data_IF_198567828570
#
_entry.id   IF_198567828570
#
_cell.length_a   1.000
_cell.length_b   1.000
_cell.length_c   1.000
_cell.angle_alpha   90.00
_cell.angle_beta   90.00
_cell.angle_gamma   90.00
#
_symmetry.space_group_name_H-M   'P 1'
#
loop_
_entity.id
_entity.type
_entity.pdbx_description
1 polymer ?
#
# COMPACT_ATOMS: atom_id res chain seq x y z
N UNK A 1 7.15 -29.93 15.03
CA UNK A 1 7.79 -28.64 13.91
C UNK A 1 8.62 -29.66 12.97
N UNK A 2 7.84 -29.57 11.31
CA UNK A 2 9.20 -29.67 10.30
C UNK A 2 8.61 -28.23 9.45
N UNK A 3 9.49 -27.73 9.81
CA UNK A 3 9.03 -26.12 8.60
C UNK A 3 10.07 -26.53 7.37
N UNK A 4 9.36 -26.55 5.95
CA UNK A 4 10.26 -27.06 5.10
C UNK A 4 9.73 -25.67 4.34
N UNK A 5 10.74 -24.07 4.24
CA UNK A 5 10.39 -22.91 3.94
C UNK A 5 11.90 -23.01 3.54
N UNK A 6 12.66 -22.16 2.44
CA UNK A 6 14.07 -21.50 2.51
C UNK A 6 14.85 -21.14 3.57
N UNK A 7 15.27 -22.17 4.67
CA UNK A 7 15.83 -21.59 5.64
C UNK A 7 17.44 -21.32 5.66
N UNK A 8 17.72 -20.39 4.69
CA UNK A 8 18.59 -19.93 3.59
C UNK A 8 18.96 -18.42 4.89
N UNK A 9 17.92 -17.82 5.25
CA UNK A 9 18.12 -16.27 5.48
C UNK A 9 18.59 -16.32 6.85
N UNK A 10 19.56 -15.83 7.31
CA UNK A 10 20.36 -15.58 9.08
C UNK A 10 19.11 -14.63 9.51
N UNK A 11 18.11 -13.63 9.09
CA UNK A 11 17.42 -13.20 9.80
C UNK A 11 16.19 -14.11 10.10
N UNK A 12 15.80 -14.77 9.56
CA UNK A 12 14.07 -15.66 9.51
C UNK A 12 14.94 -16.31 10.84
N UNK A 13 16.13 -17.19 10.42
CA UNK A 13 16.72 -18.07 12.05
C UNK A 13 16.49 -17.04 12.90
N UNK A 14 16.90 -16.36 13.25
CA UNK A 14 17.76 -15.56 14.18
C UNK A 14 16.23 -14.75 14.88
N UNK A 15 15.21 -14.68 14.01
CA UNK A 15 13.89 -14.58 14.02
C UNK A 15 12.67 -15.72 14.85
N UNK A 16 12.65 -16.91 13.97
CA UNK A 16 12.38 -17.95 14.63
C UNK A 16 12.77 -18.14 16.04
N UNK A 17 14.37 -18.33 15.90
CA UNK A 17 14.86 -18.51 17.52
C UNK A 17 14.56 -17.78 18.74
N UNK A 18 14.36 -16.31 18.20
CA UNK A 18 13.66 -15.40 20.05
C UNK A 18 12.38 -15.78 19.98
N UNK A 19 11.71 -15.72 18.89
CA UNK A 19 10.43 -15.88 18.68
C UNK A 19 9.90 -17.29 19.63
N UNK A 20 10.39 -18.25 20.01
CA UNK A 20 10.72 -19.61 20.43
C UNK A 20 10.14 -19.46 21.84
N UNK A 21 10.46 -17.72 22.78
CA UNK A 21 9.67 -17.97 23.99
C UNK A 21 8.20 -17.44 23.83
N UNK A 22 7.75 -17.20 22.87
CA UNK A 22 6.13 -16.89 22.71
C UNK A 22 5.22 -18.67 22.95
N UNK A 23 6.21 -19.79 22.57
CA UNK A 23 5.52 -20.72 22.77
C UNK A 23 5.21 -21.72 24.29
N UNK A 24 5.95 -20.64 25.61
CA UNK A 24 4.98 -20.79 26.61
C UNK A 24 3.87 -20.15 27.08
N UNK A 25 3.98 -18.68 26.82
CA UNK A 25 3.15 -17.73 26.53
C UNK A 25 1.61 -18.03 26.17
N UNK A 26 1.73 -19.18 24.70
CA UNK A 26 0.33 -19.77 24.13
C UNK A 26 -0.08 -20.65 24.63
N UNK A 27 0.93 -21.17 25.49
CA UNK A 27 0.20 -23.02 26.13
C UNK A 27 -0.24 -21.94 27.14
N UNK A 28 0.26 -21.31 27.95
CA UNK A 28 -0.56 -20.78 29.26
C UNK A 28 -1.78 -20.23 28.80
N UNK A 29 -1.55 -19.47 27.76
CA UNK A 29 -3.06 -18.74 27.58
C UNK A 29 -3.96 -19.73 27.27
N UNK A 30 -3.84 -20.80 26.68
CA UNK A 30 -4.77 -21.39 26.44
C UNK A 30 -5.11 -22.55 27.45
N UNK A 31 -4.28 -22.44 28.82
CA UNK A 31 -4.71 -23.54 29.48
C UNK A 31 -5.20 -22.67 30.47
N UNK A 32 -5.11 -21.14 30.71
CA UNK A 32 -5.79 -20.63 31.29
C UNK A 32 -7.55 -20.48 31.06
N UNK A 33 -7.33 -20.18 29.37
CA UNK A 33 -9.00 -20.14 28.87
C UNK A 33 -8.69 -20.85 27.71
N UNK A 34 -9.67 -22.17 27.49
CA UNK A 34 -9.65 -23.33 26.72
C UNK A 34 -10.59 -23.10 25.76
N UNK A 35 -11.08 -21.57 26.00
CA UNK A 35 -12.10 -21.37 24.51
C UNK A 35 -11.44 -20.66 23.61
N UNK A 36 -10.13 -20.60 24.16
CA UNK A 36 -9.11 -19.82 22.96
C UNK A 36 -9.21 -20.55 21.26
N UNK A 37 -9.33 -20.16 20.45
CA UNK A 37 -9.67 -20.83 19.18
C UNK A 37 -8.23 -20.76 18.74
N UNK A 38 -7.36 -19.81 18.18
CA UNK A 38 -5.76 -19.99 17.75
C UNK A 38 -5.00 -18.83 17.75
N UNK A 39 -4.39 -18.64 18.47
CA UNK A 39 -3.20 -17.48 18.89
C UNK A 39 -2.52 -17.36 17.40
N UNK A 40 -2.19 -16.53 17.15
CA UNK A 40 -1.07 -16.60 15.96
C UNK A 40 0.23 -15.15 16.20
N UNK A 41 1.21 -15.04 15.86
CA UNK A 41 2.27 -14.19 15.88
C UNK A 41 2.68 -14.13 14.01
N UNK A 42 2.55 -13.11 13.29
CA UNK A 42 3.03 -12.70 12.16
C UNK A 42 4.37 -11.89 12.32
N UNK A 43 5.55 -12.91 12.12
CA UNK A 43 6.75 -11.79 11.82
C UNK A 43 6.87 -10.70 10.51
N UNK A 44 7.39 -9.26 10.67
CA UNK A 44 7.89 -8.60 9.99
C UNK A 44 8.69 -9.48 8.40
N UNK A 45 9.30 -10.41 9.07
CA UNK A 45 10.58 -11.23 7.89
C UNK A 45 9.90 -11.92 7.66
N UNK A 46 8.36 -11.98 7.37
CA UNK A 46 7.58 -12.87 6.72
C UNK A 46 6.74 -14.48 7.01
N UNK A 47 7.23 -14.65 8.40
CA UNK A 47 6.76 -16.34 8.75
C UNK A 47 5.87 -15.75 9.79
N UNK A 48 5.21 -17.20 9.91
CA UNK A 48 3.75 -17.29 10.96
C UNK A 48 3.87 -18.69 11.80
N UNK A 49 3.98 -18.01 13.05
CA UNK A 49 3.90 -19.00 14.41
C UNK A 49 2.56 -19.01 14.73
N UNK A 50 2.02 -20.03 14.36
CA UNK A 50 0.79 -20.61 15.02
C UNK A 50 0.35 -21.61 16.09
N UNK A 51 -0.38 -21.26 17.46
CA UNK A 51 -0.94 -22.57 18.67
C UNK A 51 -2.52 -22.34 18.35
N UNK A 52 -2.66 -23.65 18.80
CA UNK A 52 -2.11 -24.51 18.39
C UNK A 52 -1.26 -25.29 17.41
N UNK A 53 -0.36 -25.83 17.16
CA UNK A 53 0.15 -26.22 15.97
C UNK A 53 -0.37 -27.31 15.02
N UNK A 54 -1.35 -26.66 13.95
CA UNK A 54 -1.66 -27.83 13.21
C UNK A 54 -0.96 -27.65 11.66
N UNK A 55 -1.10 -28.64 11.07
CA UNK A 55 -0.09 -29.33 9.63
C UNK A 55 -1.18 -27.82 8.34
N UNK A 56 -0.13 -27.46 7.73
CA UNK A 56 -0.97 -26.22 7.27
C UNK A 56 -1.06 -27.65 6.04
N UNK A 57 -2.77 -27.14 5.16
CA UNK A 57 -2.97 -27.67 4.26
C UNK A 57 -2.58 -27.15 2.86
N UNK A 58 -1.57 -27.82 2.30
CA UNK A 58 -1.10 -27.71 0.94
C UNK A 58 -2.44 -27.86 0.04
N UNK A 59 -2.60 -27.44 -1.38
CA UNK A 59 -3.30 -28.54 -2.29
C UNK A 59 -1.69 -28.50 -2.95
N UNK A 60 -1.53 -29.99 -3.77
CA UNK A 60 -0.41 -30.07 -4.23
C UNK A 60 -0.24 -29.46 -5.92
N UNK A 61 -1.67 -28.94 -6.23
CA UNK A 61 -1.38 -28.53 -7.49
C UNK A 61 -2.07 -26.87 -7.72
N UNK A 62 -2.06 -26.23 -6.51
CA UNK A 62 -1.87 -24.97 -6.18
C UNK A 62 -0.80 -24.81 -4.82
N UNK A 63 0.05 -23.50 -5.75
CA UNK A 63 1.01 -23.19 -4.91
C UNK A 63 0.55 -21.78 -3.75
N UNK A 64 0.55 -22.32 -2.29
CA UNK A 64 -0.07 -21.50 -0.92
C UNK A 64 0.94 -20.14 -1.39
N UNK A 65 0.14 -19.18 -2.06
CA UNK A 65 0.60 -17.28 -1.81
C UNK A 65 0.43 -17.09 -0.29
N UNK A 66 0.04 -17.80 0.56
CA UNK A 66 -0.54 -17.07 2.00
C UNK A 66 1.15 -15.98 2.68
N UNK A 67 0.73 -14.85 2.45
CA UNK A 67 1.61 -14.15 3.35
C UNK A 67 0.95 -13.49 4.53
N UNK A 68 1.62 -13.36 5.70
CA UNK A 68 0.92 -13.04 6.73
C UNK A 68 0.93 -11.82 6.81
N UNK A 69 2.02 -10.58 6.31
CA UNK A 69 1.99 -9.63 6.05
C UNK A 69 0.99 -8.85 5.26
N UNK A 70 0.74 -9.33 4.28
CA UNK A 70 -0.71 -8.62 3.44
C UNK A 70 -2.18 -9.22 4.13
N UNK A 71 -2.27 -9.98 5.32
CA UNK A 71 -3.83 -9.85 5.86
C UNK A 71 -3.81 -8.47 6.91
N UNK A 72 -5.25 -8.69 6.40
CA UNK A 72 -6.10 -7.36 7.11
C UNK A 72 -5.34 -7.05 8.93
N UNK A 73 -5.75 -8.18 9.64
CA UNK A 73 -4.80 -8.37 11.28
C UNK A 73 -3.94 -7.84 11.38
N UNK A 74 -3.15 -8.13 9.79
CA UNK A 74 -1.82 -7.82 10.37
C UNK A 74 -1.45 -6.40 9.67
N UNK A 75 -1.80 -5.52 9.17
CA UNK A 75 -2.27 -4.46 8.14
C UNK A 75 -2.87 -3.76 9.31
N UNK A 76 -3.85 -3.86 10.01
CA UNK A 76 -4.27 -3.32 11.30
C UNK A 76 -4.04 -3.02 12.50
N UNK A 77 -2.76 -3.92 12.70
CA UNK A 77 -2.41 -3.67 14.33
C UNK A 77 -0.86 -3.31 13.63
N UNK A 78 -0.68 -2.98 12.41
CA UNK A 78 0.70 -2.91 12.14
C UNK A 78 1.03 -1.04 12.09
N UNK A 79 -0.70 -0.89 11.06
CA UNK A 79 -0.70 0.61 10.46
C UNK A 79 -1.34 1.24 10.85
N UNK A 80 -1.57 2.77 11.03
CA UNK A 80 -1.86 3.58 11.66
C UNK A 80 -2.92 3.90 10.20
N UNK A 81 -4.26 4.73 10.21
CA UNK A 81 -5.18 5.34 9.16
C UNK A 81 -4.21 6.18 8.29
N UNK A 82 -4.43 6.23 7.27
CA UNK A 82 -3.69 7.08 6.35
C UNK A 82 -4.32 7.74 5.20
N UNK A 83 -4.49 8.95 5.11
CA UNK A 83 -5.12 9.84 3.55
C UNK A 83 -3.60 9.52 2.59
N UNK A 84 -4.35 8.56 1.41
CA UNK A 84 -3.34 8.42 0.70
C UNK A 84 -3.54 9.01 -0.79
N UNK A 85 -2.85 9.70 -2.17
CA UNK A 85 -3.10 10.40 -3.38
C UNK A 85 -2.12 9.32 -4.21
N UNK A 86 -3.13 8.46 -4.89
CA UNK A 86 -2.34 7.91 -5.89
C UNK A 86 -1.96 8.88 -7.33
N UNK A 87 -0.63 8.77 -8.14
CA UNK A 87 -0.48 9.62 -9.21
C UNK A 87 -0.01 8.62 -9.71
N UNK A 88 -0.64 8.20 -11.18
CA UNK A 88 -0.76 7.05 -12.05
C UNK A 88 -0.29 7.64 -13.21
N UNK A 89 1.21 7.58 -14.02
CA UNK A 89 1.39 8.41 -15.05
C UNK A 89 0.53 7.55 -16.24
N UNK A 90 0.24 8.10 -17.03
CA UNK A 90 -0.52 7.57 -18.16
C UNK A 90 0.10 8.62 -19.74
N UNK A 91 1.56 8.79 -19.72
CA UNK A 91 1.90 9.40 -20.90
C UNK A 91 2.61 8.36 -21.78
N UNK A 92 2.91 8.57 -22.80
CA UNK A 92 3.25 7.85 -23.86
C UNK A 92 4.60 7.10 -23.91
N UNK A 93 5.11 7.04 -23.12
CA UNK A 93 6.31 6.25 -22.82
C UNK A 93 5.97 4.77 -21.55
N UNK A 94 5.08 5.02 -21.33
CA UNK A 94 4.22 4.37 -20.29
C UNK A 94 3.49 2.92 -21.29
N UNK A 95 3.46 3.08 -22.59
CA UNK A 95 2.85 2.49 -23.42
C UNK A 95 2.78 0.85 -22.90
N UNK A 96 1.87 -0.07 -23.69
CA UNK A 96 2.19 -1.62 -23.47
C UNK A 96 2.39 -1.89 -22.37
N UNK A 97 3.61 -2.45 -21.76
CA UNK A 97 3.85 -3.66 -21.00
C UNK A 97 4.09 -3.03 -19.47
N UNK A 98 4.51 -1.72 -19.75
CA UNK A 98 4.69 -0.57 -18.67
C UNK A 98 3.57 -0.45 -17.97
N UNK A 99 2.53 0.10 -18.86
CA UNK A 99 0.86 0.79 -18.23
C UNK A 99 0.57 -0.47 -17.60
N UNK A 100 0.63 -2.08 -18.38
CA UNK A 100 -0.01 -3.30 -17.24
C UNK A 100 0.90 -3.53 -15.87
N UNK A 101 2.11 -3.17 -15.80
CA UNK A 101 3.04 -3.53 -14.95
C UNK A 101 2.26 -2.14 -13.68
N UNK A 102 2.20 -1.17 -14.36
CA UNK A 102 1.90 0.14 -13.12
C UNK A 102 0.90 -0.07 -13.02
N UNK A 103 -0.18 -0.48 -13.72
CA UNK A 103 -1.97 -0.67 -13.42
C UNK A 103 -1.84 -1.82 -12.19
N UNK A 104 -0.84 -2.59 -12.57
CA UNK A 104 -0.70 -3.99 -11.27
C UNK A 104 -0.39 -3.49 -10.15
N UNK A 105 1.01 -2.49 -9.92
CA UNK A 105 1.50 -1.79 -8.62
C UNK A 105 0.68 -0.90 -8.21
N UNK A 106 -0.61 -0.41 -9.01
CA UNK A 106 -1.79 0.59 -8.04
C UNK A 106 -2.52 -0.71 -7.87
N UNK A 107 -3.49 -1.74 -8.43
CA UNK A 107 -4.03 -2.74 -7.66
C UNK A 107 -3.78 -3.20 -6.57
N UNK A 108 -2.62 -3.63 -6.30
CA UNK A 108 -1.58 -4.37 -5.10
C UNK A 108 -1.50 -2.99 -4.17
N UNK A 109 -1.39 -1.73 -4.14
CA UNK A 109 -1.02 -0.71 -3.13
C UNK A 109 -3.15 -0.59 -2.59
N UNK A 110 -3.68 -0.87 -3.80
CA UNK A 110 -5.33 -0.71 -3.20
C UNK A 110 -5.42 -1.90 -2.26
N UNK A 111 -5.01 -2.80 -2.54
CA UNK A 111 -5.10 -4.06 -1.49
C UNK A 111 -4.54 -4.55 -0.45
N UNK A 112 -3.52 -3.29 -0.15
CA UNK A 112 -3.18 -3.33 1.24
C UNK A 112 -3.51 -2.13 1.81
N UNK A 113 -5.06 -1.29 1.37
CA UNK A 113 -5.42 -0.53 2.41
C UNK A 113 -6.85 -1.23 3.19
N UNK A 114 -7.41 -0.39 3.86
CA UNK A 114 -8.21 -1.22 4.98
C UNK A 114 -9.56 -0.28 5.46
N UNK A 115 -10.49 -0.07 5.90
CA UNK A 115 -11.50 0.59 5.76
C UNK A 115 -11.68 2.00 6.13
N UNK A 116 -10.49 2.26 7.28
CA UNK A 116 -10.07 3.49 7.98
C UNK A 116 -8.65 4.26 6.67
N UNK A 117 -8.86 3.95 6.09
CA UNK A 117 -7.92 4.52 5.19
C UNK A 117 -9.03 5.15 4.36
N UNK A 118 -8.18 6.72 3.90
CA UNK A 118 -8.61 7.14 2.70
C UNK A 118 -8.04 7.49 1.79
N UNK A 119 -8.27 7.01 0.23
CA UNK A 119 -7.39 6.86 -1.09
C UNK A 119 -8.34 7.52 -1.86
N UNK A 120 -7.08 8.56 -2.88
CA UNK A 120 -7.88 8.74 -4.36
C UNK A 120 -6.96 8.28 -5.53
N UNK A 121 -7.15 8.35 -6.73
CA UNK A 121 -6.09 7.78 -7.81
C UNK A 121 -6.38 8.78 -8.51
N UNK A 122 -5.39 9.49 -9.08
CA UNK A 122 -5.42 10.08 -10.62
C UNK A 122 -4.24 9.93 -11.77
N UNK A 123 -4.87 9.97 -12.48
CA UNK A 123 -4.21 9.85 -14.16
C UNK A 123 -3.65 11.02 -14.40
N UNK A 124 -2.44 10.94 -14.96
CA UNK A 124 -1.88 12.42 -14.93
C UNK A 124 -0.88 12.11 -16.62
N UNK A 125 -1.39 13.21 -17.84
CA UNK A 125 -0.01 13.21 -18.76
C UNK A 125 -0.22 14.57 -19.01
N UNK A 126 -0.56 15.04 -20.13
CA UNK A 126 -0.44 16.26 -19.94
C UNK A 126 -1.50 16.97 -19.02
N UNK A 127 -2.67 16.65 -18.62
CA UNK A 127 -3.92 16.71 -17.82
C UNK A 127 -3.86 15.93 -16.35
N UNK A 128 -4.01 16.55 -15.42
CA UNK A 128 -4.40 15.34 -14.09
C UNK A 128 -6.08 15.32 -13.62
N UNK A 129 -6.30 14.25 -14.29
CA UNK A 129 -7.70 13.64 -14.07
C UNK A 129 -7.91 12.63 -13.45
N UNK A 130 -9.08 12.86 -12.40
CA UNK A 130 -9.13 11.80 -11.69
C UNK A 130 -9.50 10.87 -12.21
N UNK A 131 -9.43 9.36 -11.34
CA UNK A 131 -9.61 7.78 -12.23
C UNK A 131 -10.85 7.83 -12.38
N UNK A 132 -11.68 8.16 -10.99
CA UNK A 132 -13.04 7.82 -11.09
C UNK A 132 -13.51 9.35 -10.76
N UNK A 133 -14.65 9.73 -11.57
CA UNK A 133 -15.10 11.02 -11.87
C UNK A 133 -16.08 11.46 -10.69
N UNK A 134 -16.69 10.35 -10.17
CA UNK A 134 -17.71 10.22 -9.10
C UNK A 134 -17.10 10.80 -7.83
N UNK A 135 -15.82 10.92 -7.68
CA UNK A 135 -15.01 11.34 -6.67
C UNK A 135 -15.07 12.70 -6.60
N UNK A 136 -15.04 13.33 -6.90
CA UNK A 136 -15.29 14.79 -7.23
C UNK A 136 -13.80 15.25 -6.64
N UNK A 137 -12.72 15.01 -7.07
CA UNK A 137 -11.70 16.09 -5.98
C UNK A 137 -11.81 15.68 -4.38
N UNK A 138 -11.87 14.37 -4.15
CA UNK A 138 -12.16 13.78 -2.90
C UNK A 138 -11.34 12.83 -2.29
N UNK A 139 -10.68 12.58 -1.31
CA UNK A 139 -10.45 11.25 -0.85
C UNK A 139 -11.30 10.51 0.36
N UNK A 140 -11.81 9.24 -1.07
CA UNK A 140 -12.91 8.68 -0.49
C UNK A 140 -12.28 7.13 0.36
N UNK A 141 -13.06 6.77 1.22
CA UNK A 141 -12.95 5.46 1.86
C UNK A 141 -12.43 4.16 1.20
N UNK A 142 -11.22 3.32 1.55
CA UNK A 142 -10.90 2.38 1.05
C UNK A 142 -11.49 1.16 1.29
N UNK A 143 -13.43 1.20 1.35
CA UNK A 143 -14.04 -0.05 0.98
C UNK A 143 -14.44 -0.93 0.10
N UNK A 144 -14.53 -1.61 0.31
CA UNK A 144 -14.61 -3.14 -0.97
C UNK A 144 -15.56 -2.44 -2.06
N UNK A 145 -16.10 -1.52 -1.97
CA UNK A 145 -17.26 -0.91 -2.76
C UNK A 145 -16.63 0.35 -4.05
N UNK A 146 -16.22 1.32 -3.40
CA UNK A 146 -15.01 2.28 -3.74
C UNK A 146 -13.63 1.59 -4.44
N UNK A 147 -13.18 0.62 -3.53
CA UNK A 147 -11.98 -0.25 -4.46
C UNK A 147 -12.59 -0.61 -5.61
N UNK A 148 -13.77 -1.63 -5.63
CA UNK A 148 -13.97 -2.25 -6.59
C UNK A 148 -14.12 -1.12 -7.56
N UNK A 149 -14.98 0.29 -7.85
CA UNK A 149 -14.97 1.06 -8.78
C UNK A 149 -13.34 1.50 -9.32
N UNK A 150 -12.56 1.75 -8.31
CA UNK A 150 -10.87 1.39 -8.82
C UNK A 150 -10.61 1.05 -9.76
N UNK A 151 -10.83 -0.44 -9.19
CA UNK A 151 -10.31 -1.50 -10.00
C UNK A 151 -10.89 -1.85 -11.61
N UNK A 152 -12.26 -1.45 -11.64
CA UNK A 152 -12.90 -1.29 -13.06
C UNK A 152 -12.93 0.15 -14.40
N UNK A 153 -12.22 1.17 -13.17
CA UNK A 153 -11.59 2.15 -13.79
C UNK A 153 -10.13 2.01 -14.17
N UNK A 154 -9.24 1.25 -13.66
CA UNK A 154 -7.49 0.51 -14.09
C UNK A 154 -7.98 0.46 -15.56
N UNK A 155 -8.96 -0.42 -15.70
CA UNK A 155 -8.93 -1.40 -16.70
C UNK A 155 -9.28 -0.20 -18.13
N UNK A 156 -9.40 0.97 -17.82
CA UNK A 156 -9.93 1.87 -19.06
C UNK A 156 -8.88 3.42 -19.23
N UNK A 157 -8.01 3.01 -19.48
CA UNK A 157 -7.05 4.35 -20.16
C UNK A 157 -6.50 3.95 -21.39
N UNK A 158 -5.91 4.68 -22.20
CA UNK A 158 -5.21 5.20 -22.99
C UNK A 158 -4.02 5.75 -22.76
N UNK A 159 -2.87 5.01 -22.93
CA UNK A 159 -1.53 6.52 -22.93
C UNK A 159 -1.19 7.15 -24.12
N UNK A 160 -1.16 8.42 -23.56
CA UNK A 160 -1.08 9.64 -24.49
C UNK A 160 0.04 10.59 -24.19
N UNK A 161 0.60 11.48 -24.67
CA UNK A 161 1.54 12.43 -24.52
C UNK A 161 2.48 12.52 -23.44
N UNK A 162 3.25 14.10 -23.37
CA UNK A 162 3.97 14.08 -22.16
C UNK A 162 3.23 14.65 -20.64
N UNK A 163 3.97 13.44 -19.65
CA UNK A 163 3.59 13.57 -18.07
C UNK A 163 4.05 15.07 -17.61
N UNK A 164 3.40 15.62 -16.90
CA UNK A 164 3.03 17.34 -16.38
C UNK A 164 3.23 16.91 -15.13
N UNK A 165 3.94 16.66 -14.23
CA UNK A 165 4.64 16.47 -12.72
C UNK A 165 4.33 17.37 -11.93
N UNK A 166 4.36 18.24 -12.77
CA UNK A 166 4.26 19.94 -11.95
C UNK A 166 2.44 20.00 -11.45
N UNK A 167 1.90 19.68 -12.32
CA UNK A 167 0.10 20.32 -12.19
C UNK A 167 -0.32 18.80 -11.17
N UNK A 168 0.55 17.62 -11.65
CA UNK A 168 -0.12 16.01 -11.24
C UNK A 168 0.49 16.42 -8.98
N UNK A 169 1.81 16.43 -9.06
CA UNK A 169 2.10 16.80 -7.61
C UNK A 169 1.60 18.32 -7.04
N UNK A 170 1.32 18.77 -7.62
CA UNK A 170 0.52 20.19 -7.41
C UNK A 170 -0.77 20.00 -6.95
N UNK A 171 -1.14 18.97 -7.80
CA UNK A 171 -3.03 18.79 -7.29
C UNK A 171 -3.04 17.42 -6.31
N UNK A 172 -2.43 16.36 -6.18
CA UNK A 172 -2.13 15.95 -4.94
C UNK A 172 -2.01 16.69 -3.63
N UNK A 173 -0.73 17.29 -3.54
CA UNK A 173 -0.84 18.03 -2.12
C UNK A 173 -1.57 19.15 -2.09
N UNK A 174 -2.32 20.14 -2.87
CA UNK A 174 -3.58 21.00 -2.36
C UNK A 174 -4.87 19.88 -2.12
N UNK A 175 -5.00 18.39 -2.23
CA UNK A 175 -5.94 17.85 -2.35
C UNK A 175 -5.31 17.39 -0.39
N UNK A 176 -4.32 17.07 -0.41
CA UNK A 176 -4.37 16.72 1.35
C UNK A 176 -3.95 17.73 2.29
N UNK A 177 -4.08 18.86 1.42
CA UNK A 177 -3.79 20.39 2.77
C UNK A 177 -5.50 20.54 2.64
N UNK A 178 -6.21 20.09 1.86
CA UNK A 178 -7.44 20.61 1.61
C UNK A 178 -8.52 19.17 2.91
N UNK A 179 -7.57 17.94 2.66
CA UNK A 179 -8.46 17.21 3.98
C UNK A 179 -7.87 17.77 5.02
N UNK A 180 -6.67 18.00 5.06
CA UNK A 180 -6.51 18.32 5.98
C UNK A 180 -6.99 19.64 7.31
N UNK A 181 -7.77 20.40 6.37
CA UNK A 181 -7.92 21.33 6.59
C UNK A 181 -9.17 20.88 7.07
N UNK A 182 -10.43 20.04 6.42
CA UNK A 182 -11.54 19.38 6.35
C UNK A 182 -11.28 18.68 7.66
N UNK A 183 -10.72 17.78 8.43
CA UNK A 183 -10.32 17.27 9.49
C UNK A 183 -10.32 18.41 10.65
N UNK A 184 -9.72 19.37 10.63
CA UNK A 184 -9.19 20.35 11.72
C UNK A 184 -10.26 21.26 11.84
N UNK A 185 -11.73 20.91 11.05
CA UNK A 185 -13.11 21.73 11.25
C UNK A 185 -14.26 20.38 12.00
N UNK A 186 -13.78 19.60 11.28
CA UNK A 186 -15.09 18.32 11.56
C UNK A 186 -14.41 17.10 12.23
N UNK A 187 -13.55 17.26 12.32
CA UNK A 187 -12.35 15.62 12.89
C UNK A 187 -12.88 14.22 12.16
N UNK A 188 -13.14 15.26 10.92
CA UNK A 188 -13.32 13.88 9.81
C UNK A 188 -12.19 13.61 8.98
N UNK A 189 -11.51 12.46 9.48
CA UNK A 189 -10.05 12.03 8.52
C UNK A 189 -8.99 11.76 9.04
N UNK A 190 -7.83 11.21 8.80
CA UNK A 190 -6.52 10.71 9.57
C UNK A 190 -5.52 11.58 10.15
N UNK A 191 -5.79 12.25 10.85
CA UNK A 191 -4.51 13.22 11.50
C UNK A 191 -2.59 12.94 11.00
N UNK A 192 -2.62 11.41 11.20
CA UNK A 192 -1.50 10.90 11.24
C UNK A 192 -0.39 11.00 10.15
N UNK A 193 -1.04 10.36 8.94
CA UNK A 193 0.12 10.00 8.19
C UNK A 193 -0.92 10.37 6.46
N UNK A 194 -0.03 11.19 6.01
CA UNK A 194 -0.01 11.50 4.60
C UNK A 194 0.79 11.24 3.57
N UNK A 195 0.05 10.93 2.39
CA UNK A 195 1.04 10.11 1.56
C UNK A 195 1.12 10.00 -0.10
N UNK A 196 1.93 10.47 -0.53
CA UNK A 196 1.78 10.55 -2.25
C UNK A 196 2.26 9.65 -2.36
N UNK A 197 1.56 8.42 -3.73
CA UNK A 197 2.66 7.48 -4.65
C UNK A 197 2.29 7.85 -5.78
N UNK A 198 3.85 8.06 -6.24
CA UNK A 198 4.06 8.51 -7.85
C UNK A 198 4.31 7.05 -8.32
N UNK A 199 3.43 6.75 -9.40
CA UNK A 199 3.78 5.79 -10.46
C UNK A 199 4.18 5.99 -11.57
N UNK A 200 5.62 5.57 -12.09
CA UNK A 200 5.84 6.06 -12.99
C UNK A 200 6.91 5.49 -14.02
N UNK A 201 7.49 5.71 -15.02
CA UNK A 201 8.93 5.20 -15.56
C UNK A 201 10.00 5.98 -15.52
N UNK A 202 9.63 7.46 -14.84
CA UNK A 202 10.76 8.23 -14.85
C UNK A 202 10.54 9.99 -14.69
N UNK A 203 11.06 10.44 -13.90
CA UNK A 203 10.65 11.83 -13.71
C UNK A 203 11.73 12.67 -14.04
N UNK A 204 11.83 13.68 -15.29
CA UNK A 204 12.78 14.78 -15.32
C UNK A 204 13.42 15.46 -14.60
N UNK A 205 12.99 15.63 -13.68
CA UNK A 205 14.09 16.81 -12.88
C UNK A 205 13.06 16.58 -11.02
N UNK A 206 14.17 17.29 -10.22
CA UNK A 206 14.03 16.88 -8.86
C UNK A 206 12.56 17.66 -8.52
N UNK A 207 11.93 18.44 -9.05
CA UNK A 207 10.85 19.51 -8.41
C UNK A 207 10.70 20.07 -7.34
N UNK A 208 12.21 20.32 -7.30
CA UNK A 208 12.18 20.83 -4.85
C UNK A 208 11.53 22.44 -5.08
N UNK A 209 10.91 22.90 -6.35
CA UNK A 209 10.24 24.51 -5.73
C UNK A 209 8.93 23.45 -5.00
N UNK A 210 8.56 22.47 -5.84
CA UNK A 210 7.12 22.36 -5.02
C UNK A 210 6.92 21.91 -3.80
N UNK A 211 8.05 20.87 -3.38
CA UNK A 211 8.20 20.15 -2.22
C UNK A 211 8.53 21.62 -1.30
N UNK A 212 9.66 22.38 -1.72
CA UNK A 212 9.56 23.64 -0.82
C UNK A 212 8.31 23.95 0.15
N UNK A 213 7.28 24.39 -1.70
CA UNK A 213 6.18 25.00 -1.28
C UNK A 213 5.55 24.70 -0.50
N UNK A 214 5.22 23.55 -0.19
CA UNK A 214 3.79 22.39 -0.14
C UNK A 214 4.52 21.67 1.25
N UNK A 215 5.46 20.85 1.20
CA UNK A 215 6.19 19.98 2.15
C UNK A 215 7.18 20.37 3.34
N UNK A 216 7.86 21.88 2.90
CA UNK A 216 9.14 22.24 3.99
C UNK A 216 8.23 23.55 4.55
N UNK A 217 8.98 23.51 6.11
CA UNK A 217 9.69 22.66 6.92
C UNK A 217 8.93 21.38 7.18
N UNK A 218 8.31 21.62 7.22
CA UNK A 218 6.95 20.31 8.29
C UNK A 218 7.25 18.84 8.30
N UNK A 219 7.66 18.31 6.99
CA UNK A 219 7.25 17.32 6.12
C UNK A 219 6.76 16.50 6.30
N UNK A 220 5.26 16.43 6.35
CA UNK A 220 3.97 16.26 7.15
C UNK A 220 4.04 14.92 6.01
N UNK A 221 3.91 15.40 4.55
CA UNK A 221 3.69 14.19 3.74
C UNK A 221 4.79 13.78 3.07
N UNK A 222 4.44 12.16 3.10
CA UNK A 222 5.84 11.21 2.78
C UNK A 222 5.13 10.86 1.09
N UNK A 223 6.23 10.77 0.36
CA UNK A 223 5.96 10.81 -1.35
C UNK A 223 6.99 9.17 -1.68
N UNK A 224 6.57 8.63 -2.16
CA UNK A 224 6.97 7.50 -2.83
C UNK A 224 6.94 7.38 -4.21
N UNK A 225 8.04 7.24 -4.27
CA UNK A 225 8.06 6.77 -6.09
C UNK A 225 8.55 5.25 -6.67
N UNK A 226 7.21 4.56 -7.36
CA UNK A 226 7.31 3.14 -7.80
C UNK A 226 7.57 3.64 -9.54
N UNK A 227 9.13 3.20 -9.70
CA UNK A 227 9.91 3.38 -11.02
C UNK A 227 9.13 1.87 -11.69
N UNK A 228 8.90 2.35 -12.97
CA UNK A 228 8.19 1.15 -13.34
C UNK A 228 9.33 1.04 -15.39
N UNK A 229 9.35 0.19 -15.19
CA UNK A 229 10.84 -0.21 -16.44
C UNK A 229 12.39 -0.85 -15.54
N UNK A 230 13.52 -1.07 -16.88
CA UNK A 230 14.49 -1.52 -16.90
C UNK A 230 14.98 0.00 -17.20
N UNK A 231 15.96 0.64 -15.72
CA UNK A 231 16.77 1.19 -16.17
C UNK A 231 17.98 0.98 -16.60
N UNK A 232 18.21 1.08 -18.15
CA UNK A 232 19.39 0.72 -18.42
C UNK A 232 20.68 1.61 -17.15
N UNK A 233 20.88 1.45 -16.38
CA UNK A 233 22.00 2.22 -16.06
C UNK A 233 23.18 2.44 -16.84
N UNK A 234 23.50 3.48 -17.75
CA UNK A 234 24.20 3.61 -18.20
C UNK A 234 25.23 4.31 -17.38
#
# INVERSE_FOLDING_TARGET
MKARFSVRTPDVLHAIRWSGRLDRTFKSNYDLDPTLSWQYFGSSTGFLRQYPATKWVLDEKDPDLYDARLRSWYIEAANSAKDMVILLDMSGSMTGLNREIAKHVVLNILETLNENDFVNVFNFSVETVELVPCFRDTLVQANLENIGEFKKALSKGETKDIANFTQALTKAFDLLQRRTEQYNKTGQGSQCNQAIMLVTDGAPHNFEDIFAKYNWPALQVRVFTYLIGRQEAS
#
